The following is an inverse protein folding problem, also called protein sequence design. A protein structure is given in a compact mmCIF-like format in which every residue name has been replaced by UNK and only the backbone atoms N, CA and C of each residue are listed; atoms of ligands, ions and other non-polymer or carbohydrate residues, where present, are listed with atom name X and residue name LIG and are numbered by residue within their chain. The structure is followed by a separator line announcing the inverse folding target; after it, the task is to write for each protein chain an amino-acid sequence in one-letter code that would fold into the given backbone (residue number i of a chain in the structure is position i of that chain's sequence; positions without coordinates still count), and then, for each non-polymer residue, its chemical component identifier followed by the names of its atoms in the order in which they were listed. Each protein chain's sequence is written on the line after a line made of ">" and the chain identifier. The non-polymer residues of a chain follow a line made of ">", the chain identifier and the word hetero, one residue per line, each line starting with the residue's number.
data_IF_674420755121
#
_entry.id   IF_674420755121
#
_cell.length_a   1.000
_cell.length_b   1.000
_cell.length_c   1.000
_cell.angle_alpha   90.00
_cell.angle_beta   90.00
_cell.angle_gamma   90.00
#
_symmetry.space_group_name_H-M   'P 1'
#
loop_
_entity.id
_entity.type
_entity.pdbx_description
1 polymer ?
#
# COMPACT_ATOMS: atom_id res chain seq x y z
N UNK A 1 1.22 2.88 12.36
CA UNK A 1 2.97 3.60 13.39
C UNK A 1 3.17 4.13 11.85
N UNK A 2 3.65 3.85 11.22
CA UNK A 2 4.32 5.13 9.83
C UNK A 2 3.45 5.82 9.22
N UNK A 3 1.89 5.15 9.32
CA UNK A 3 1.48 6.24 8.35
C UNK A 3 1.10 7.51 9.11
N UNK A 4 1.13 6.92 10.60
CA UNK A 4 0.51 7.97 11.78
C UNK A 4 1.39 9.16 11.71
N UNK A 5 2.96 8.34 11.50
CA UNK A 5 4.26 9.59 11.72
C UNK A 5 4.11 9.96 10.75
N UNK A 6 3.61 10.05 8.96
CA UNK A 6 3.39 10.86 7.93
C UNK A 6 2.59 11.24 8.57
N UNK A 7 1.33 10.68 8.67
CA UNK A 7 0.32 11.99 8.63
C UNK A 7 0.20 13.16 9.65
N UNK A 8 1.57 13.18 10.89
CA UNK A 8 1.30 14.24 11.88
C UNK A 8 3.10 14.83 11.34
N UNK A 9 3.42 15.02 10.19
CA UNK A 9 5.01 15.85 9.69
C UNK A 9 5.62 15.37 10.20
N UNK A 10 6.11 13.93 10.71
CA UNK A 10 7.27 13.48 11.68
C UNK A 10 8.34 13.25 10.36
N UNK A 11 8.35 13.10 9.28
CA UNK A 11 9.20 13.00 7.98
C UNK A 11 9.28 14.23 7.05
N UNK A 12 8.29 15.18 7.72
CA UNK A 12 7.91 16.43 6.54
C UNK A 12 7.66 16.21 5.18
N UNK A 13 7.53 16.66 4.16
CA UNK A 13 6.94 16.42 3.25
C UNK A 13 7.64 15.11 2.72
N UNK A 14 6.65 14.13 2.59
CA UNK A 14 6.83 12.39 1.43
C UNK A 14 7.19 12.90 0.24
N UNK A 15 8.23 12.39 -0.26
CA UNK A 15 8.67 13.04 -1.97
C UNK A 15 8.61 11.78 -2.43
N UNK A 16 9.45 10.31 -1.62
CA UNK A 16 9.85 8.69 -2.31
C UNK A 16 8.82 7.61 -1.56
N UNK A 17 8.53 7.08 -2.29
CA UNK A 17 8.20 5.61 -1.29
C UNK A 17 8.49 4.66 -1.93
N UNK A 18 8.28 3.47 -1.42
CA UNK A 18 9.06 2.12 -1.94
C UNK A 18 8.25 1.06 -1.31
N UNK A 19 7.77 -0.09 -1.84
CA UNK A 19 7.07 -0.91 -1.49
C UNK A 19 6.90 -2.06 -2.43
N UNK A 20 6.91 -3.59 -1.57
CA UNK A 20 7.07 -4.44 -2.21
C UNK A 20 6.21 -5.39 -2.09
N UNK A 21 6.25 -6.91 -3.36
CA UNK A 21 5.78 -7.72 -2.91
C UNK A 21 6.63 -8.86 -3.07
N UNK A 22 7.89 -9.52 -2.54
CA UNK A 22 9.03 -10.10 -2.57
C UNK A 22 8.54 -11.21 -1.43
N UNK A 23 8.04 -12.44 -2.15
CA UNK A 23 7.50 -13.73 -1.70
C UNK A 23 8.08 -14.74 -2.08
N UNK A 24 8.90 -15.60 -2.03
CA UNK A 24 9.62 -16.80 -2.60
C UNK A 24 7.88 -17.63 -2.22
N UNK A 25 7.63 -18.27 -2.92
CA UNK A 25 6.23 -18.74 -3.32
C UNK A 25 6.39 -20.27 -3.85
N UNK A 26 7.01 -20.72 -4.26
CA UNK A 26 7.62 -21.58 -5.27
C UNK A 26 7.64 -22.88 -4.21
N UNK A 27 7.70 -23.10 -2.82
CA UNK A 27 7.67 -24.40 -2.37
C UNK A 27 6.41 -24.66 -1.66
N UNK A 28 5.08 -23.92 -1.38
CA UNK A 28 4.01 -24.03 -1.42
C UNK A 28 3.00 -23.65 -2.60
N UNK A 29 3.48 -23.97 -3.85
CA UNK A 29 2.57 -23.77 -5.50
C UNK A 29 1.64 -24.62 -4.87
N UNK A 30 2.66 -26.07 -5.06
CA UNK A 30 2.10 -27.48 -4.89
C UNK A 30 0.92 -27.94 -3.78
N UNK A 31 0.82 -26.74 -2.59
CA UNK A 31 -0.10 -26.98 -1.44
C UNK A 31 -1.04 -26.17 -1.61
N UNK A 32 -1.28 -25.00 -2.06
CA UNK A 32 -2.37 -24.22 -1.65
C UNK A 32 -3.38 -23.83 -2.74
N UNK A 33 -2.44 -24.31 -4.33
CA UNK A 33 -3.29 -23.75 -5.26
C UNK A 33 -3.85 -24.30 -6.46
N UNK A 34 -3.96 -26.20 -6.24
CA UNK A 34 -4.76 -26.61 -6.76
C UNK A 34 -6.19 -26.76 -6.88
N UNK A 35 -7.17 -26.45 -8.21
CA UNK A 35 -8.39 -26.13 -8.31
C UNK A 35 -8.97 -28.02 -8.71
N UNK A 36 -8.40 -28.75 -8.06
CA UNK A 36 -8.65 -30.27 -8.52
C UNK A 36 -8.03 -30.89 -8.90
N UNK A 37 -8.36 -32.26 -9.21
CA UNK A 37 -6.88 -33.20 -9.63
C UNK A 37 -6.58 -32.55 -11.38
N UNK A 38 -7.11 -31.87 -12.39
CA UNK A 38 -7.00 -31.77 -13.24
C UNK A 38 -6.18 -30.54 -13.97
N UNK A 39 -6.11 -29.74 -12.39
CA UNK A 39 -5.24 -28.19 -12.71
C UNK A 39 -3.92 -28.71 -12.18
N UNK A 40 -3.18 -28.68 -12.97
CA UNK A 40 -1.61 -29.15 -12.63
C UNK A 40 -0.92 -27.71 -12.13
N UNK A 41 -1.28 -26.79 -12.83
CA UNK A 41 -0.49 -25.55 -12.35
C UNK A 41 -0.91 -24.69 -11.18
N UNK A 42 -2.27 -24.83 -10.89
CA UNK A 42 -3.15 -23.99 -10.09
C UNK A 42 -3.30 -22.35 -10.65
N UNK A 43 -4.35 -22.00 -9.75
CA UNK A 43 -4.67 -20.32 -10.53
C UNK A 43 -3.33 -19.31 -10.61
N UNK A 44 -2.88 -19.46 -9.41
CA UNK A 44 -1.37 -18.13 -8.97
C UNK A 44 -0.92 -18.52 -10.31
N UNK A 45 -0.21 -19.59 -10.36
CA UNK A 45 0.66 -20.76 -11.62
C UNK A 45 0.59 -19.76 -12.72
N UNK A 46 -0.47 -20.45 -12.92
CA UNK A 46 -1.78 -20.49 -14.82
C UNK A 46 -1.48 -18.56 -14.75
N UNK A 47 -1.83 -17.85 -14.16
CA UNK A 47 -1.83 -16.52 -13.75
C UNK A 47 -0.85 -15.47 -14.20
N UNK A 48 0.50 -16.32 -13.08
CA UNK A 48 1.54 -15.59 -14.19
C UNK A 48 2.37 -16.48 -15.29
N UNK A 49 2.06 -17.28 -15.82
CA UNK A 49 2.42 -17.87 -17.05
C UNK A 49 1.86 -17.14 -18.12
N UNK A 50 0.37 -16.62 -17.72
CA UNK A 50 -0.83 -15.70 -18.90
C UNK A 50 -0.11 -14.44 -19.18
N UNK A 51 0.46 -13.84 -17.75
CA UNK A 51 0.43 -11.89 -17.15
C UNK A 51 1.60 -12.01 -17.62
N UNK A 52 1.98 -10.45 -17.16
CA UNK A 52 3.42 -10.09 -16.99
C UNK A 52 3.13 -8.87 -16.03
N UNK A 53 4.27 -8.79 -15.33
CA UNK A 53 4.53 -7.69 -14.05
C UNK A 53 3.60 -7.72 -12.81
N UNK A 54 3.44 -7.08 -12.03
CA UNK A 54 3.44 -6.64 -10.72
C UNK A 54 1.90 -7.42 -10.78
N UNK A 55 1.96 -8.74 -10.83
CA UNK A 55 0.15 -9.17 -10.60
C UNK A 55 -0.32 -9.88 -9.22
N UNK A 56 0.43 -8.51 -8.54
CA UNK A 56 -0.24 -8.75 -7.04
C UNK A 56 0.45 -7.10 -6.58
N UNK A 57 -0.25 -6.15 -7.05
CA UNK A 57 0.53 -4.52 -6.95
C UNK A 57 -0.38 -4.49 -4.70
N UNK A 58 -1.10 -4.74 -4.66
CA UNK A 58 -1.36 -4.35 -3.59
C UNK A 58 -0.96 -4.31 -2.38
N UNK A 59 -0.19 -5.34 -1.89
CA UNK A 59 0.56 -5.34 -0.76
C UNK A 59 1.69 -4.95 -1.11
N UNK A 60 2.20 -4.18 -2.10
CA UNK A 60 3.36 -3.53 -2.40
C UNK A 60 2.97 -1.56 -2.59
N UNK A 61 1.31 -1.47 -3.09
CA UNK A 61 1.47 -0.06 -3.23
C UNK A 61 0.67 0.56 -2.44
N UNK A 62 -0.30 -0.21 -2.11
CA UNK A 62 -1.30 0.02 -1.21
C UNK A 62 -0.52 1.14 -0.01
N UNK A 63 0.22 0.70 1.34
CA UNK A 63 0.90 1.28 2.33
C UNK A 63 1.65 2.60 1.93
N UNK A 64 2.34 2.59 0.74
CA UNK A 64 2.64 3.83 0.13
C UNK A 64 1.58 4.78 -0.36
N UNK A 65 0.69 4.37 -0.92
CA UNK A 65 -0.51 4.89 -1.89
C UNK A 65 -1.12 5.76 -0.45
N UNK A 66 -1.59 5.43 0.17
CA UNK A 66 -1.94 5.97 1.96
C UNK A 66 -1.24 6.50 2.46
N UNK A 67 -0.22 6.50 2.07
CA UNK A 67 1.01 7.57 2.72
C UNK A 67 1.57 8.57 1.78
N UNK A 68 0.79 8.54 0.79
CA UNK A 68 0.61 9.53 -0.25
C UNK A 68 -0.52 10.19 -0.75
N UNK A 69 -1.31 10.04 -0.03
CA UNK A 69 -2.83 10.38 0.16
C UNK A 69 -3.32 10.40 -1.42
N UNK A 70 -3.13 9.45 -1.91
CA UNK A 70 -3.74 9.32 -3.23
C UNK A 70 -4.98 9.05 -3.23
N UNK A 71 -5.85 9.56 -4.05
CA UNK A 71 -6.73 10.23 -3.95
C UNK A 71 -7.49 10.85 -3.46
N UNK A 72 -7.05 11.43 -2.67
CA UNK A 72 -7.16 12.26 -1.03
C UNK A 72 -6.21 13.59 -1.31
N UNK A 73 -5.72 14.17 -2.32
CA UNK A 73 -4.71 15.24 -2.32
C UNK A 73 -3.38 14.93 -3.31
N UNK A 74 -3.20 13.86 -3.74
CA UNK A 74 -2.66 13.39 -4.86
C UNK A 74 -2.99 12.44 -5.87
N UNK A 75 -2.31 11.87 -6.92
CA UNK A 75 -3.10 10.84 -7.84
C UNK A 75 -1.52 10.16 -8.29
N UNK A 76 -1.62 9.22 -9.03
CA UNK A 76 -0.93 8.36 -10.04
C UNK A 76 -1.00 9.23 -11.21
N UNK A 77 0.12 9.20 -11.92
CA UNK A 77 -0.12 9.98 -13.59
C UNK A 77 0.51 9.41 -14.16
N UNK A 78 1.66 8.79 -13.86
CA UNK A 78 2.13 7.94 -15.09
C UNK A 78 3.32 7.09 -14.59
N UNK A 79 3.43 5.72 -15.27
CA UNK A 79 4.18 4.88 -14.32
C UNK A 79 5.17 3.74 -16.01
N UNK A 80 6.36 3.33 -15.28
CA UNK A 80 6.80 2.38 -16.14
C UNK A 80 7.46 1.23 -15.57
N UNK A 81 7.06 0.00 -16.23
CA UNK A 81 7.23 -1.13 -15.47
C UNK A 81 8.87 -1.88 -16.28
N UNK A 82 9.65 -2.59 -15.62
CA UNK A 82 10.53 -3.62 -16.49
C UNK A 82 10.93 -5.06 -15.70
N UNK A 83 10.40 -5.71 -15.99
CA UNK A 83 10.79 -6.93 -16.17
C UNK A 83 12.07 -7.80 -16.35
N UNK A 84 12.29 -9.05 -15.43
CA UNK A 84 13.64 -9.85 -16.25
C UNK A 84 12.56 -10.59 -16.78
N UNK A 85 13.45 -11.60 -17.53
CA UNK A 85 13.43 -13.22 -18.03
C UNK A 85 13.16 -13.68 -16.96
N UNK A 86 12.47 -14.79 -17.63
CA UNK A 86 11.42 -15.61 -16.85
C UNK A 86 12.47 -16.84 -17.43
N UNK A 87 12.60 -17.24 -15.77
CA UNK A 87 13.71 -18.49 -15.41
C UNK A 87 12.94 -19.87 -14.91
N UNK A 88 12.74 -19.25 -13.48
CA UNK A 88 11.71 -19.93 -12.36
C UNK A 88 10.90 -20.52 -13.17
N UNK A 89 10.21 -19.70 -13.44
CA UNK A 89 8.28 -19.51 -13.44
C UNK A 89 8.23 -20.69 -14.70
N UNK A 90 9.26 -20.82 -15.64
CA UNK A 90 9.40 -21.83 -16.73
C UNK A 90 9.88 -23.04 -15.96
N UNK A 91 10.83 -23.02 -15.72
CA UNK A 91 11.19 -24.29 -14.86
C UNK A 91 10.17 -25.14 -13.77
N UNK A 92 9.49 -23.98 -13.08
CA UNK A 92 8.18 -24.68 -12.98
C UNK A 92 7.06 -25.28 -13.39
N UNK A 93 6.77 -24.71 -14.49
CA UNK A 93 5.62 -25.71 -15.29
C UNK A 93 6.39 -26.67 -15.68
N UNK A 94 7.67 -26.44 -16.02
CA UNK A 94 8.14 -27.86 -16.64
C UNK A 94 8.17 -28.74 -16.06
N UNK A 95 8.85 -28.91 -14.90
CA UNK A 95 8.44 -30.04 -13.23
C UNK A 95 7.27 -30.22 -13.26
N UNK A 96 6.37 -29.50 -13.44
CA UNK A 96 4.75 -29.89 -12.81
C UNK A 96 3.70 -30.48 -13.97
N UNK A 97 4.42 -30.38 -14.80
CA UNK A 97 3.28 -30.83 -16.27
C UNK A 97 4.01 -32.05 -16.98
N UNK A 98 6.01 -31.42 -17.22
CA UNK A 98 6.49 -32.77 -17.79
C UNK A 98 6.92 -32.07 -19.40
N UNK A 99 6.17 -31.11 -19.56
CA UNK A 99 5.94 -30.63 -20.47
C UNK A 99 7.40 -29.52 -20.60
N UNK A 100 7.60 -29.02 -22.15
CA UNK A 100 8.61 -27.54 -22.23
C UNK A 100 7.40 -26.50 -22.14
N UNK A 101 7.99 -25.34 -21.79
CA UNK A 101 7.29 -24.38 -21.30
C UNK A 101 8.31 -23.07 -21.79
N UNK A 102 7.99 -22.59 -22.84
CA UNK A 102 8.71 -21.23 -23.72
C UNK A 102 7.88 -20.03 -23.59
N UNK A 103 6.38 -20.50 -23.19
CA UNK A 103 5.01 -19.48 -23.53
C UNK A 103 4.79 -18.46 -22.07
N UNK A 104 5.87 -18.58 -20.78
CA UNK A 104 5.73 -18.43 -19.82
C UNK A 104 5.78 -16.48 -19.88
N UNK A 105 5.27 -15.76 -19.77
CA UNK A 105 5.12 -14.46 -19.75
C UNK A 105 5.92 -13.66 -18.91
N UNK A 106 5.43 -13.56 -16.86
CA UNK A 106 5.98 -12.99 -16.49
C UNK A 106 7.16 -13.25 -15.79
N UNK A 107 8.33 -12.09 -16.02
CA UNK A 107 9.37 -12.23 -15.36
C UNK A 107 9.48 -12.40 -14.04
N UNK A 108 10.82 -13.36 -13.53
CA UNK A 108 10.99 -13.63 -12.17
C UNK A 108 10.62 -12.79 -11.60
N UNK A 109 11.49 -11.16 -11.76
CA UNK A 109 11.06 -9.97 -11.01
C UNK A 109 10.69 -8.61 -11.71
N UNK A 110 9.62 -8.01 -10.99
CA UNK A 110 9.58 -6.72 -11.92
C UNK A 110 9.83 -5.87 -10.90
N UNK A 111 9.93 -4.59 -11.35
CA UNK A 111 9.96 -3.21 -11.05
C UNK A 111 9.46 -2.52 -11.92
N UNK A 112 8.66 -1.38 -11.21
CA UNK A 112 7.64 -0.79 -11.33
C UNK A 112 7.99 1.35 -11.12
N UNK A 113 7.99 1.96 -11.50
CA UNK A 113 8.04 3.59 -11.24
C UNK A 113 6.96 4.13 -11.38
N UNK A 114 6.09 4.88 -10.64
CA UNK A 114 5.63 5.58 -11.01
C UNK A 114 5.31 7.07 -10.20
N UNK A 115 5.14 7.96 -10.94
CA UNK A 115 5.16 9.42 -10.78
C UNK A 115 3.86 10.21 -10.34
N UNK A 116 3.55 11.11 -9.36
CA UNK A 116 1.63 11.60 -8.99
C UNK A 116 2.51 12.96 -9.61
N UNK A 117 0.90 13.51 -9.41
CA UNK A 117 0.44 14.88 -10.02
C UNK A 117 1.34 15.99 -8.90
N UNK A 118 1.57 15.50 -8.05
CA UNK A 118 2.38 16.26 -6.59
C UNK A 118 4.05 16.32 -7.03
N UNK A 119 4.28 15.50 -7.82
CA UNK A 119 5.93 15.15 -8.48
C UNK A 119 6.75 14.26 -7.61
N UNK A 120 5.57 13.46 -6.80
CA UNK A 120 6.15 12.07 -6.11
C UNK A 120 6.83 10.98 -6.90
N UNK A 121 7.39 10.15 -5.98
CA UNK A 121 7.57 8.79 -7.16
C UNK A 121 7.62 7.24 -6.42
N UNK A 122 7.11 6.95 -6.61
CA UNK A 122 6.79 5.19 -5.99
C UNK A 122 7.36 4.56 -7.00
N UNK A 123 8.48 3.47 -6.24
CA UNK A 123 8.71 2.40 -6.93
C UNK A 123 8.07 1.28 -6.15
N UNK A 124 7.62 0.60 -7.24
CA UNK A 124 7.49 -1.06 -6.43
C UNK A 124 7.61 -2.25 -6.75
N UNK A 125 7.92 -3.33 -6.66
CA UNK A 125 8.88 -4.48 -6.73
C UNK A 125 8.16 -5.82 -6.33
N UNK A 126 7.70 -6.82 -7.48
CA UNK A 126 7.25 -8.10 -7.20
C UNK A 126 8.19 -8.63 -7.78
N UNK A 127 7.95 -10.19 -6.91
CA UNK A 127 8.79 -11.23 -6.85
C UNK A 127 8.27 -12.19 -6.02
N UNK A 128 7.73 -13.71 -6.69
CA UNK A 128 7.36 -14.71 -6.20
C UNK A 128 7.72 -15.84 -6.45
N UNK A 129 8.90 -15.90 -7.14
CA UNK A 129 9.62 -16.93 -7.95
C UNK A 129 10.89 -17.37 -7.47
N UNK A 130 11.57 -16.30 -7.27
CA UNK A 130 13.13 -16.80 -7.14
C UNK A 130 13.53 -16.38 -5.61
N UNK A 131 14.10 -17.00 -4.85
CA UNK A 131 14.59 -17.19 -3.56
C UNK A 131 14.96 -15.81 -3.35
N UNK A 132 14.38 -15.18 -2.24
CA UNK A 132 14.70 -14.55 -1.61
C UNK A 132 13.73 -13.82 0.09
N UNK A 133 14.45 -13.66 0.92
CA UNK A 133 13.71 -13.13 2.39
C UNK A 133 12.69 -12.71 1.83
N UNK A 134 11.27 -13.04 2.69
CA UNK A 134 10.47 -12.11 2.22
C UNK A 134 10.58 -10.41 3.02
N UNK A 135 9.62 -9.86 1.85
CA UNK A 135 10.21 -8.53 2.22
C UNK A 135 9.00 -7.18 1.67
N UNK A 136 8.76 -6.59 1.50
CA UNK A 136 7.54 -5.81 1.61
C UNK A 136 8.14 -4.27 1.29
N UNK A 137 9.74 -4.02 1.53
CA UNK A 137 10.47 -2.86 1.37
C UNK A 137 9.34 -1.76 2.23
N UNK A 138 8.41 -0.97 2.07
CA UNK A 138 7.78 -0.10 2.79
C UNK A 138 8.63 0.95 3.20
N UNK A 139 9.59 1.74 2.76
CA UNK A 139 10.41 2.67 2.46
C UNK A 139 9.50 3.65 2.55
N UNK A 140 9.45 5.35 3.29
CA UNK A 140 9.24 6.74 2.57
C UNK A 140 10.60 7.78 3.29
N UNK A 141 10.48 8.18 2.27
CA UNK A 141 11.55 9.28 1.99
C UNK A 141 10.74 10.61 2.32
N UNK A 142 11.19 11.71 3.32
CA UNK A 142 10.26 13.19 3.61
C UNK A 142 11.57 13.88 3.58
N UNK A 143 11.37 15.39 3.44
CA UNK A 143 12.29 15.88 3.50
C UNK A 143 12.86 16.69 5.12
N UNK A 144 12.35 16.41 5.96
CA UNK A 144 12.58 15.67 7.44
C UNK A 144 13.13 14.42 8.21
N UNK A 145 12.95 13.30 7.40
CA UNK A 145 13.58 11.99 8.36
C UNK A 145 12.62 10.88 7.14
N UNK A 146 13.42 9.66 7.56
CA UNK A 146 13.02 8.51 6.89
C UNK A 146 12.68 7.49 7.26
N UNK A 147 11.93 6.33 6.89
CA UNK A 147 11.29 5.19 7.47
C UNK A 147 11.42 4.21 6.33
N UNK A 148 12.02 3.05 7.22
CA UNK A 148 12.14 1.55 6.51
C UNK A 148 11.72 0.68 7.88
N UNK A 149 10.89 -0.23 6.95
CA UNK A 149 10.03 -1.14 7.57
C UNK A 149 11.55 -2.87 7.59
N UNK A 150 11.66 -3.13 6.55
CA UNK A 150 11.94 -4.43 6.02
C UNK A 150 13.40 -4.13 4.80
N UNK A 151 14.34 -4.82 5.43
CA UNK A 151 14.62 -5.74 6.37
C UNK A 151 14.97 -5.99 7.51
N UNK A 152 14.70 -4.46 8.21
CA UNK A 152 15.04 -4.02 9.25
C UNK A 152 14.68 -2.66 9.81
N UNK A 153 13.96 -2.74 10.72
CA UNK A 153 12.39 -1.62 11.28
C UNK A 153 13.52 -0.61 11.81
N UNK A 154 13.51 0.66 10.86
CA UNK A 154 14.00 1.55 11.53
C UNK A 154 13.26 3.57 11.42
N UNK A 155 13.97 4.35 12.27
CA UNK A 155 13.28 5.74 11.66
C UNK A 155 15.06 6.65 11.50
N UNK A 156 14.80 7.46 10.79
CA UNK A 156 15.87 8.22 10.68
C UNK A 156 15.61 9.70 11.18
N UNK A 157 16.06 10.52 11.83
CA UNK A 157 15.63 11.65 12.08
C UNK A 157 16.53 12.30 13.22
N UNK A 158 16.93 13.69 12.28
CA UNK A 158 18.47 14.82 13.27
C UNK A 158 17.25 14.84 14.81
N UNK A 159 18.47 15.29 15.52
CA UNK A 159 18.15 15.90 16.47
C UNK A 159 16.49 16.83 17.03
N UNK A 160 16.34 18.21 16.25
CA UNK A 160 15.94 19.05 15.97
C UNK A 160 14.27 18.39 15.70
N UNK A 161 14.79 17.68 14.30
CA UNK A 161 13.10 16.98 13.95
C UNK A 161 12.47 15.54 15.07
N UNK A 162 13.08 15.17 16.00
CA UNK A 162 12.94 14.56 17.37
C UNK A 162 12.32 15.26 17.90
N UNK A 163 12.48 16.39 18.27
CA UNK A 163 12.44 17.15 19.89
C UNK A 163 10.93 17.54 19.31
N UNK A 164 10.81 17.98 17.64
CA UNK A 164 9.70 18.69 17.42
C UNK A 164 8.44 17.92 17.37
N UNK A 165 8.96 16.50 17.09
CA UNK A 165 8.01 15.32 16.94
C UNK A 165 7.59 14.96 18.31
N UNK A 166 7.76 15.76 19.55
CA UNK A 166 7.49 15.88 20.49
C UNK A 166 8.53 14.23 21.10
N UNK A 167 9.55 13.93 21.29
CA UNK A 167 10.65 13.16 21.93
C UNK A 167 11.66 13.57 22.24
N UNK A 168 12.13 13.81 22.87
CA UNK A 168 13.44 14.33 23.71
C UNK A 168 14.92 13.67 23.46
N UNK A 169 15.76 13.67 22.18
CA UNK A 169 16.86 13.30 21.97
C UNK A 169 17.67 13.30 23.19
N UNK A 170 18.17 11.66 23.51
CA UNK A 170 18.93 11.42 24.75
C UNK A 170 20.71 11.51 24.16
N UNK A 171 20.87 11.49 23.34
CA UNK A 171 22.65 11.81 22.64
C UNK A 171 22.09 13.03 21.80
N UNK A 172 23.52 13.46 21.59
CA UNK A 172 23.93 15.08 21.45
C UNK A 172 23.54 15.05 19.96
N UNK A 173 23.88 13.79 19.08
CA UNK A 173 24.41 14.18 17.62
C UNK A 173 23.60 13.07 16.54
N UNK A 174 22.59 12.99 17.22
CA UNK A 174 21.75 12.27 16.45
C UNK A 174 21.53 13.08 14.82
N UNK A 175 21.73 12.61 13.64
CA UNK A 175 21.81 12.84 12.55
C UNK A 175 20.72 11.73 11.46
N UNK A 176 20.76 12.12 10.38
CA UNK A 176 20.12 11.61 9.24
C UNK A 176 20.65 10.56 8.59
N UNK A 177 21.96 10.18 8.71
CA UNK A 177 22.29 9.08 7.75
C UNK A 177 22.68 7.87 8.78
N UNK A 178 22.16 7.72 10.05
CA UNK A 178 21.87 6.80 10.43
C UNK A 178 20.57 6.26 11.26
N UNK A 179 20.02 5.31 11.45
CA UNK A 179 18.62 5.25 12.06
C UNK A 179 18.85 5.84 13.20
N UNK A 180 17.53 6.00 14.08
CA UNK A 180 17.98 6.20 15.52
C UNK A 180 18.41 5.15 16.23
N UNK A 181 19.13 6.04 17.39
CA UNK A 181 19.21 4.54 18.59
C UNK A 181 17.97 3.63 19.25
N UNK A 182 18.28 2.73 19.42
CA UNK A 182 17.14 1.83 20.24
C UNK A 182 16.28 2.43 21.09
N UNK A 183 16.76 3.43 21.74
CA UNK A 183 15.92 4.35 22.98
C UNK A 183 14.81 5.12 22.25
N UNK A 184 15.60 5.95 21.43
CA UNK A 184 14.78 6.80 21.06
C UNK A 184 13.97 6.79 19.57
N UNK A 185 14.57 5.25 19.03
CA UNK A 185 13.36 4.53 18.07
C UNK A 185 12.08 4.19 19.17
N UNK A 186 12.38 3.62 20.23
CA UNK A 186 11.08 3.53 21.24
C UNK A 186 10.13 4.31 21.54
N UNK A 187 10.86 5.31 22.04
CA UNK A 187 9.96 6.18 22.43
C UNK A 187 9.08 6.88 21.27
N UNK A 188 9.82 7.15 19.77
CA UNK A 188 8.98 7.14 18.91
C UNK A 188 7.62 6.99 18.23
N UNK A 189 8.09 5.29 18.73
CA UNK A 189 6.85 4.29 18.54
C UNK A 189 6.00 4.19 19.04
N UNK A 190 6.44 3.77 20.47
CA UNK A 190 5.38 4.19 21.82
C UNK A 190 4.17 5.50 21.26
N UNK A 191 5.10 6.77 21.20
CA UNK A 191 3.82 8.11 20.86
C UNK A 191 3.63 7.86 19.87
N UNK A 192 3.76 7.81 18.45
CA UNK A 192 3.00 7.58 17.46
C UNK A 192 2.58 5.79 17.37
N UNK A 193 2.26 5.18 17.72
CA UNK A 193 1.73 4.03 18.36
C UNK A 193 -0.18 4.49 17.73
N UNK A 194 -0.85 3.54 16.73
CA UNK A 194 -1.98 4.20 16.54
C UNK A 194 -2.89 3.87 17.65
N UNK A 195 -3.87 4.95 17.51
CA UNK A 195 -5.31 4.57 18.87
C UNK A 195 -6.36 3.20 18.39
N UNK A 196 -5.99 3.23 17.48
CA UNK A 196 -6.72 1.72 17.35
C UNK A 196 -5.54 -0.03 17.87
N UNK A 197 -4.72 0.33 17.56
CA UNK A 197 -3.60 -0.35 18.08
C UNK A 197 -3.42 -0.27 19.93
N UNK A 198 -3.54 0.61 20.25
CA UNK A 198 -3.46 1.29 21.85
C UNK A 198 -5.46 0.37 22.32
N UNK A 199 -6.46 0.73 21.59
CA UNK A 199 -7.60 0.20 21.77
C UNK A 199 -7.85 -1.19 21.58
N UNK A 200 -7.52 -2.10 20.44
CA UNK A 200 -7.75 -3.60 20.18
C UNK A 200 -6.95 -3.89 19.62
N UNK A 201 -5.25 -3.79 20.22
CA UNK A 201 -4.07 -4.39 19.38
C UNK A 201 -3.81 -6.07 20.62
N UNK A 202 -4.49 -6.19 21.54
CA UNK A 202 -4.30 -7.38 22.81
C UNK A 202 -5.22 -8.41 22.11
N UNK A 203 -6.66 -7.47 22.17
CA UNK A 203 -8.03 -8.59 21.77
C UNK A 203 -7.71 -9.40 20.11
N UNK A 204 -7.02 -8.46 19.19
CA UNK A 204 -7.00 -8.62 17.91
C UNK A 204 -5.64 -9.96 17.67
N UNK A 205 -4.92 -9.59 18.66
CA UNK A 205 -3.86 -11.04 18.53
C UNK A 205 -4.19 -12.09 19.41
N UNK A 206 -5.26 -11.98 19.94
CA UNK A 206 -6.08 -12.99 21.06
C UNK A 206 -7.33 -13.45 19.97
N UNK A 207 -8.10 -13.13 18.89
CA UNK A 207 -8.61 -13.50 17.98
C UNK A 207 -7.89 -13.76 16.75
N UNK A 208 -6.61 -13.55 16.54
CA UNK A 208 -5.78 -14.11 15.44
C UNK A 208 -6.18 -13.42 14.18
N UNK A 209 -5.87 -14.18 12.96
CA UNK A 209 -5.92 -14.09 11.52
C UNK A 209 -4.88 -12.93 11.55
N UNK A 210 -3.43 -13.25 10.58
CA UNK A 210 -2.35 -12.43 10.11
C UNK A 210 -1.92 -11.84 11.34
N UNK A 211 -1.99 -12.27 12.73
CA UNK A 211 -1.17 -11.40 13.66
C UNK A 211 -2.26 -10.59 14.57
N UNK A 212 -3.25 -10.39 14.06
CA UNK A 212 -4.23 -9.94 14.03
C UNK A 212 -4.99 -8.37 13.52
N UNK A 213 -4.12 -8.33 12.27
CA UNK A 213 -4.71 -7.92 11.46
C UNK A 213 -6.21 -7.72 10.39
N UNK A 214 -6.60 -9.01 10.46
CA UNK A 214 -7.75 -9.22 10.22
C UNK A 214 -9.24 -8.79 10.84
N UNK A 215 -8.77 -8.86 11.89
CA UNK A 215 -9.76 -8.44 13.07
C UNK A 215 -9.71 -6.89 13.23
N UNK A 216 -8.99 -6.52 12.83
CA UNK A 216 -9.03 -4.80 12.90
C UNK A 216 -9.25 -4.20 11.90
N UNK A 217 -8.98 -4.86 10.85
CA UNK A 217 -9.78 -4.74 9.38
C UNK A 217 -11.54 -5.03 9.38
N UNK A 218 -11.81 -5.95 9.47
CA UNK A 218 -12.96 -6.25 9.57
C UNK A 218 -14.08 -5.60 10.39
N UNK A 219 -13.23 -5.17 11.84
CA UNK A 219 -14.11 -4.24 12.74
C UNK A 219 -14.07 -3.17 12.85
N UNK A 220 -13.13 -2.40 11.86
CA UNK A 220 -12.95 -0.69 11.23
C UNK A 220 -14.30 -1.07 10.18
N UNK A 221 -14.71 -1.76 9.32
CA UNK A 221 -15.68 -1.68 7.70
C UNK A 221 -16.96 -2.15 8.59
N UNK A 222 -16.99 -2.93 9.72
CA UNK A 222 -18.48 -3.05 10.04
C UNK A 222 -18.38 -1.45 11.13
N UNK A 223 -17.71 -0.79 11.81
CA UNK A 223 -17.96 0.10 12.57
C UNK A 223 -18.64 1.28 11.80
N UNK A 224 -17.23 1.46 10.18
CA UNK A 224 -17.81 2.89 9.47
C UNK A 224 -19.40 2.31 9.18
N UNK A 225 -19.59 1.20 8.53
CA UNK A 225 -20.83 0.73 7.84
C UNK A 225 -22.26 1.15 9.00
N UNK A 226 -22.15 0.67 9.95
CA UNK A 226 -22.73 1.15 11.06
C UNK A 226 -23.12 2.22 11.64
N UNK A 227 -22.29 3.62 11.30
CA UNK A 227 -22.22 4.71 11.12
C UNK A 227 -22.23 5.60 10.41
N UNK A 228 -22.18 4.83 9.08
CA UNK A 228 -22.40 5.82 7.90
C UNK A 228 -21.38 6.82 7.79
N UNK A 229 -20.27 6.22 7.57
CA UNK A 229 -18.65 6.70 7.60
C UNK A 229 -18.59 6.37 5.77
N UNK A 230 -17.38 7.15 5.51
CA UNK A 230 -16.23 6.67 4.59
C UNK A 230 -15.73 5.29 5.15
N UNK A 231 -15.37 4.10 4.20
CA UNK A 231 -14.54 3.37 4.55
C UNK A 231 -13.19 3.90 4.66
N UNK A 232 -12.43 2.82 5.75
CA UNK A 232 -10.95 2.96 5.51
C UNK A 232 -10.44 3.09 4.18
N UNK A 233 -10.74 1.89 3.45
CA UNK A 233 -10.53 1.81 1.83
C UNK A 233 -11.89 1.82 0.95
N UNK A 234 -11.74 2.09 -0.09
CA UNK A 234 -12.76 2.92 -0.73
C UNK A 234 -12.74 1.95 -2.12
N UNK A 235 -13.20 2.40 -3.02
CA UNK A 235 -13.81 1.88 -4.91
C UNK A 235 -12.32 2.78 -5.45
N UNK A 236 -11.92 3.30 -5.26
CA UNK A 236 -10.85 3.82 -5.76
C UNK A 236 -9.64 3.59 -5.45
N UNK A 237 -9.52 3.35 -4.30
CA UNK A 237 -8.05 2.50 -3.27
C UNK A 237 -7.84 1.28 -4.42
N UNK A 238 -9.16 0.51 -4.77
CA UNK A 238 -9.08 -0.89 -5.20
C UNK A 238 -8.83 -1.00 -6.92
N UNK A 239 -9.68 0.17 -7.37
CA UNK A 239 -9.00 0.47 -8.56
C UNK A 239 -7.88 0.92 -8.92
N UNK A 240 -7.08 1.57 -8.31
CA UNK A 240 -6.03 2.35 -8.64
C UNK A 240 -5.01 1.47 -8.22
N UNK A 241 -5.13 0.39 -7.09
CA UNK A 241 -4.24 -0.38 -6.92
C UNK A 241 -4.32 -1.52 -7.93
N UNK A 242 -5.35 -1.97 -8.04
CA UNK A 242 -5.49 -3.24 -8.91
C UNK A 242 -5.17 -3.04 -10.55
N UNK A 243 -5.41 -1.65 -10.79
CA UNK A 243 -4.69 -1.07 -12.04
C UNK A 243 -3.47 -1.29 -12.74
N UNK A 244 -2.78 -1.52 -11.85
CA UNK A 244 -1.07 -2.07 -12.01
C UNK A 244 -0.41 -2.89 -12.67
N UNK A 245 -1.39 -3.69 -12.19
CA UNK A 245 -0.88 -5.15 -13.29
C UNK A 245 -1.16 -5.00 -14.32
N UNK A 246 -2.18 -4.22 -15.00
CA UNK A 246 -2.75 -3.99 -17.07
C UNK A 246 -1.80 -3.06 -17.31
N UNK A 247 -1.56 -2.03 -16.44
CA UNK A 247 -0.69 -0.84 -16.87
C UNK A 247 0.48 -1.34 -16.88
N UNK A 248 1.02 -2.36 -16.41
CA UNK A 248 2.60 -2.64 -15.79
C UNK A 248 2.73 -3.83 -17.08
N UNK A 249 1.48 -4.77 -17.51
CA UNK A 249 1.88 -5.08 -18.60
C UNK A 249 1.84 -4.36 -19.59
N UNK A 250 1.06 -3.48 -20.03
CA UNK A 250 1.06 -2.57 -21.30
C UNK A 250 2.47 -1.84 -21.25
N UNK A 251 2.73 -1.07 -20.69
CA UNK A 251 4.36 -0.74 -20.48
C UNK A 251 5.06 -1.70 -20.96
N UNK A 252 5.23 -2.62 -20.39
CA UNK A 252 6.73 -3.94 -20.78
C UNK A 252 6.17 -4.23 -22.27
N UNK A 253 5.01 -4.61 -22.46
CA UNK A 253 4.49 -4.91 -23.92
C UNK A 253 5.24 -3.72 -24.89
N UNK A 254 5.24 -2.63 -24.53
CA UNK A 254 5.27 -1.72 -25.50
C UNK A 254 6.71 -1.34 -25.29
N UNK A 255 7.93 -2.25 -24.53
CA UNK A 255 9.50 -1.98 -24.73
C UNK A 255 9.89 -0.80 -23.44
N UNK A 256 8.50 -1.19 -22.28
CA UNK A 256 8.69 -0.54 -21.27
C UNK A 256 9.00 0.72 -21.16
N UNK A 257 7.60 1.43 -22.33
CA UNK A 257 7.09 2.71 -22.50
C UNK A 257 6.29 3.21 -21.29
N UNK A 258 6.66 4.57 -21.02
CA UNK A 258 5.62 5.27 -20.21
C UNK A 258 4.29 5.15 -20.52
N UNK A 259 3.24 4.96 -19.57
CA UNK A 259 2.21 4.90 -19.68
C UNK A 259 1.18 6.17 -18.41
N UNK A 260 0.05 6.36 -18.78
CA UNK A 260 -0.71 6.65 -18.02
C UNK A 260 -1.96 6.46 -17.45
N UNK A 261 -1.68 6.58 -15.70
CA UNK A 261 -2.56 6.08 -14.71
C UNK A 261 -3.95 6.59 -15.20
N UNK A 262 -4.86 5.93 -15.35
CA UNK A 262 -6.25 6.50 -15.44
C UNK A 262 -7.01 7.62 -13.91
N UNK A 263 -7.58 8.62 -14.52
CA UNK A 263 -8.02 9.34 -13.25
C UNK A 263 -9.39 8.71 -13.05
N UNK A 264 -9.67 7.31 -12.04
CA UNK A 264 -10.70 7.25 -11.41
C UNK A 264 -11.82 7.92 -11.17
N UNK A 265 -11.31 9.05 -10.34
CA UNK A 265 -11.74 10.51 -9.47
C UNK A 265 -12.69 10.75 -10.45
N UNK A 266 -12.51 10.74 -12.11
CA UNK A 266 -13.11 12.01 -12.82
C UNK A 266 -12.61 13.53 -12.43
N UNK A 267 -11.54 13.77 -11.46
CA UNK A 267 -10.93 14.81 -11.14
C UNK A 267 -11.26 15.40 -10.22
N UNK A 268 -11.80 14.95 -9.05
CA UNK A 268 -11.91 14.56 -7.93
C UNK A 268 -11.06 14.37 -6.96
N UNK A 269 -10.02 13.87 -7.01
CA UNK A 269 -8.86 13.05 -6.49
C UNK A 269 -7.94 14.39 -5.63
N UNK A 270 -8.50 15.96 -6.03
CA UNK A 270 -7.83 16.51 -5.34
C UNK A 270 -9.10 17.56 -3.85
N UNK A 271 -10.17 16.87 -4.15
CA UNK A 271 -11.36 17.31 -3.13
C UNK A 271 -11.52 17.03 -1.88
N UNK A 272 -11.14 15.45 -1.62
CA UNK A 272 -10.98 15.25 -0.02
C UNK A 272 -9.13 15.13 0.15
N UNK A 273 -8.90 16.11 1.42
CA UNK A 273 -7.29 16.08 1.55
C UNK A 273 -7.04 15.05 2.94
N UNK A 274 -6.10 14.36 2.82
CA UNK A 274 -5.07 13.83 3.48
C UNK A 274 -6.23 12.01 3.98
N UNK A 275 -5.65 11.60 5.02
CA UNK A 275 -6.13 10.02 5.06
C UNK A 275 -6.52 10.23 6.67
N UNK A 276 -7.49 10.16 6.70
CA UNK A 276 -8.35 10.73 8.33
C UNK A 276 -8.09 9.66 9.68
N UNK A 277 -7.34 8.38 9.90
CA UNK A 277 -7.04 7.51 10.40
C UNK A 277 -6.15 7.98 11.67
N UNK A 278 -5.23 8.63 12.13
CA UNK A 278 -4.42 9.57 12.78
C UNK A 278 -5.20 9.94 13.53
N UNK A 279 -5.52 9.33 15.05
CA UNK A 279 -5.87 10.72 15.80
C UNK A 279 -4.62 10.55 16.89
N UNK A 280 -4.77 11.85 17.41
CA UNK A 280 -3.62 12.09 18.44
C UNK A 280 -4.66 11.70 19.70
N UNK A 281 -5.77 12.18 19.86
CA UNK A 281 -6.84 12.30 21.06
C UNK A 281 -8.01 12.04 20.74
N UNK A 282 -8.64 11.81 22.18
CA UNK A 282 -10.39 11.53 21.99
C UNK A 282 -10.94 12.94 20.85
N UNK A 283 -10.80 14.10 21.52
CA UNK A 283 -10.97 14.77 20.82
C UNK A 283 -10.85 14.88 18.92
N UNK A 284 -9.95 15.22 18.78
CA UNK A 284 -9.31 14.75 17.37
C UNK A 284 -10.05 13.96 16.51
N UNK A 285 -10.62 12.32 17.06
CA UNK A 285 -11.28 11.50 16.84
C UNK A 285 -12.99 11.91 16.83
N UNK A 286 -13.01 12.58 17.83
CA UNK A 286 -14.76 12.96 17.56
C UNK A 286 -14.60 13.89 16.33
N UNK A 287 -13.80 15.12 16.26
CA UNK A 287 -13.32 15.89 15.08
C UNK A 287 -13.87 15.09 13.87
N UNK A 288 -12.79 14.18 13.55
CA UNK A 288 -12.38 13.35 12.51
C UNK A 288 -14.05 12.82 11.90
N UNK A 289 -14.68 12.24 13.13
CA UNK A 289 -15.72 11.61 12.88
C UNK A 289 -16.45 12.66 12.39
N UNK A 290 -17.14 13.91 12.60
CA UNK A 290 -18.07 14.64 12.79
C UNK A 290 -18.17 14.68 11.21
N UNK A 291 -16.38 15.11 11.19
CA UNK A 291 -15.97 15.69 9.63
C UNK A 291 -16.30 14.66 8.35
N UNK A 292 -16.25 13.70 8.84
CA UNK A 292 -16.64 12.34 7.61
C UNK A 292 -18.09 12.11 7.66
N UNK A 293 -18.71 12.56 8.61
CA UNK A 293 -20.50 12.71 8.42
C UNK A 293 -20.88 13.43 7.98
N UNK A 294 -20.44 14.46 8.53
CA UNK A 294 -20.44 15.78 7.06
C UNK A 294 -20.22 15.55 5.57
N UNK A 295 -19.38 14.79 5.28
CA UNK A 295 -18.68 14.88 3.93
C UNK A 295 -19.76 13.84 3.24
N UNK A 296 -20.04 12.80 4.12
CA UNK A 296 -21.04 11.54 3.89
C UNK A 296 -22.74 11.66 3.38
N UNK A 297 -22.73 12.99 4.27
CA UNK A 297 -23.57 13.64 3.73
C UNK A 297 -24.06 14.60 2.68
N UNK A 298 -22.91 15.28 2.06
CA UNK A 298 -22.60 16.19 1.29
C UNK A 298 -22.61 15.32 -0.26
N UNK A 299 -22.18 13.66 -0.36
CA UNK A 299 -22.11 13.14 -1.38
C UNK A 299 -23.84 12.54 -1.57
N UNK A 300 -24.10 11.74 -0.42
CA UNK A 300 -25.59 11.79 -0.78
C UNK A 300 -26.60 12.09 -1.27
N UNK A 301 -26.30 13.77 -0.68
CA UNK A 301 -27.43 15.08 -1.38
C UNK A 301 -26.99 14.87 -3.19
N UNK A 302 -25.34 15.02 -3.16
CA UNK A 302 -25.07 15.22 -4.45
C UNK A 302 -25.30 14.02 -5.98
N UNK A 303 -25.21 12.71 -5.32
CA UNK A 303 -25.81 11.56 -5.87
C UNK A 303 -26.80 11.52 -5.75
N UNK A 304 -27.92 11.80 -5.18
CA UNK A 304 -29.69 12.14 -5.30
C UNK A 304 -29.91 13.08 -5.89
N UNK A 305 -29.23 14.15 -6.26
CA UNK A 305 -28.67 15.44 -7.45
C UNK A 305 -28.74 14.48 -9.28
N UNK A 306 -27.58 14.09 -8.52
CA UNK A 306 -26.92 13.89 -9.91
C UNK A 306 -28.39 12.64 -10.40
N UNK A 307 -28.51 11.49 -10.00
CA UNK A 307 -29.60 10.74 -10.34
C UNK A 307 -30.95 11.08 -10.52
N UNK A 308 -31.19 12.22 -10.16
CA UNK A 308 -32.30 12.97 -10.54
C UNK A 308 -32.02 13.70 -11.80
N UNK A 309 -30.84 14.44 -12.04
CA UNK A 309 -30.77 15.07 -13.42
C UNK A 309 -30.93 13.53 -14.80
N UNK A 310 -30.02 12.64 -13.79
CA UNK A 310 -29.40 11.54 -15.31
C UNK A 310 -31.30 11.05 -15.80
N UNK A 311 -32.20 10.82 -14.72
CA UNK A 311 -33.30 10.21 -14.31
C UNK A 311 -34.51 10.81 -14.98
N UNK A 312 -34.18 12.52 -15.19
CA UNK A 312 -35.28 13.23 -16.05
C UNK A 312 -36.61 14.13 -14.75
N UNK A 313 -36.36 13.60 -13.73
CA UNK A 313 -37.45 13.49 -12.62
C UNK A 313 -36.68 14.85 -11.92
N UNK A 314 -38.01 15.61 -12.27
CA UNK A 314 -37.98 17.16 -12.19
C UNK A 314 -38.50 17.21 -10.61
#
# INVERSE_FOLDING_TARGET
>A
ITLNMAQQGVFGEVIRGQGAYIHELSPFWDHYWKNGENDKLGWRLDYNKKHRGDVYATHGLGPVAQAFDIHRGDRMVTMVAMDTKSVVGKDLVEKRTGEKCDDFRNGDHTTTLIRTANGKVIEIQHNVMTPQPYNRLYQLTGTKGFANKYPIQGYALDAKQLSVSGVEPQVDNLNTHSFLPKEEMKALVEKFQHPILKKYGEMAKEVGGHGGMDFIMDSRLVYCLQNGLPLDLDVYDLAEWCCLAELGELSMDNNCAAVEFPDFTRGEWNVIKGYKFAYASLEEEKETMDKAKAFTSKLKEKGAEDWKQESGEK
#
